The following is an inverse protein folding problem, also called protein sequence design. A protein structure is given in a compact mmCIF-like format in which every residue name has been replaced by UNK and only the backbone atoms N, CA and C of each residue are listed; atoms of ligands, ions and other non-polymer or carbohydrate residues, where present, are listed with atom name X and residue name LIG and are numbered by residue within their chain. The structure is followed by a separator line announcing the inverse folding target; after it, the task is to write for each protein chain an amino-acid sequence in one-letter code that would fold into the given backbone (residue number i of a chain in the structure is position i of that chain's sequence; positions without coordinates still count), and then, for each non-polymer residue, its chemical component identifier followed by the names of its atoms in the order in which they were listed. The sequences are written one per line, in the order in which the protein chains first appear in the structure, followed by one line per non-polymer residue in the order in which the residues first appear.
data_IF_773177457967
#
_entry.id   IF_773177457967
#
_cell.length_a   1.000
_cell.length_b   1.000
_cell.length_c   1.000
_cell.angle_alpha   90.00
_cell.angle_beta   90.00
_cell.angle_gamma   90.00
#
_symmetry.space_group_name_H-M   'P 1'
#
loop_
_entity.id
_entity.type
_entity.pdbx_description
1 polymer ?
#
# COMPACT_ATOMS: atom_id res chain seq x y z
N UNK A 1 29.55 7.25 12.85
CA UNK A 1 29.91 5.49 13.40
C UNK A 1 30.27 5.51 14.98
N UNK A 2 29.24 4.78 15.53
CA UNK A 2 29.59 3.47 16.64
C UNK A 2 28.21 3.22 17.16
N UNK A 3 27.39 1.98 17.21
CA UNK A 3 26.54 1.79 17.21
C UNK A 3 26.29 1.40 18.79
N UNK A 4 25.00 0.71 19.24
CA UNK A 4 24.89 0.04 20.53
C UNK A 4 23.59 0.64 21.17
N UNK A 5 22.44 0.08 20.87
CA UNK A 5 21.46 -1.11 21.10
C UNK A 5 22.09 -1.20 23.06
N UNK A 6 20.98 -1.17 23.68
CA UNK A 6 20.55 -1.78 25.16
C UNK A 6 19.02 -1.56 24.95
N UNK A 7 18.32 -2.46 25.04
CA UNK A 7 17.61 -4.14 25.96
C UNK A 7 17.93 -3.48 27.31
N UNK A 8 16.32 -3.72 27.45
CA UNK A 8 16.01 -3.66 29.09
C UNK A 8 14.71 -3.20 29.31
N UNK A 9 13.64 -3.97 29.13
CA UNK A 9 12.81 -4.40 30.38
C UNK A 9 11.69 -3.47 31.32
N UNK A 10 10.81 -3.62 31.07
CA UNK A 10 9.82 -3.25 31.44
C UNK A 10 9.07 -4.08 32.82
N UNK A 11 9.71 -3.39 33.75
CA UNK A 11 8.72 -4.01 35.18
C UNK A 11 8.05 -2.88 35.80
N UNK A 12 7.24 -2.84 36.41
CA UNK A 12 6.27 -2.32 36.75
C UNK A 12 6.43 -1.77 38.40
N UNK A 13 6.21 -0.71 38.83
CA UNK A 13 5.68 -0.55 39.88
C UNK A 13 5.29 1.41 40.24
N UNK A 14 4.89 1.74 41.44
CA UNK A 14 4.16 2.92 40.93
C UNK A 14 4.23 4.12 41.45
N UNK A 15 4.23 5.53 41.04
CA UNK A 15 3.85 6.33 42.02
C UNK A 15 5.51 7.41 41.75
N UNK A 16 4.88 8.71 41.83
CA UNK A 16 5.19 10.57 41.83
C UNK A 16 6.88 10.69 40.79
N UNK A 17 6.56 11.56 39.96
CA UNK A 17 7.11 12.60 39.71
C UNK A 17 8.38 12.23 39.04
N UNK A 18 9.00 12.27 37.80
CA UNK A 18 9.89 12.86 37.37
C UNK A 18 9.83 14.26 36.30
N UNK A 19 10.60 14.92 36.77
CA UNK A 19 11.08 16.64 35.84
C UNK A 19 11.30 16.44 34.54
N UNK A 20 10.96 16.87 33.18
CA UNK A 20 11.22 17.14 32.39
C UNK A 20 12.11 18.19 32.25
N UNK A 21 13.94 18.03 32.22
CA UNK A 21 14.84 18.65 31.75
C UNK A 21 14.78 18.45 30.42
N UNK A 22 14.91 19.32 29.53
CA UNK A 22 14.90 19.84 27.84
C UNK A 22 16.33 18.57 27.46
N UNK A 23 15.58 18.36 26.28
CA UNK A 23 16.40 17.94 25.11
C UNK A 23 15.39 17.56 24.15
N UNK A 24 15.63 18.31 23.16
CA UNK A 24 15.08 17.95 21.86
C UNK A 24 13.79 17.67 21.47
N UNK A 25 13.47 19.16 20.38
CA UNK A 25 11.72 19.26 20.16
C UNK A 25 11.79 17.69 18.94
N UNK A 26 11.59 16.54 19.19
CA UNK A 26 11.26 15.66 18.61
C UNK A 26 9.79 15.91 17.78
N UNK A 27 9.81 16.82 16.49
CA UNK A 27 8.60 16.50 16.06
C UNK A 27 8.15 15.60 15.53
N UNK A 28 7.11 15.09 16.13
CA UNK A 28 6.41 13.85 15.62
C UNK A 28 5.85 14.31 14.80
N UNK A 29 5.89 14.24 13.43
CA UNK A 29 4.85 14.52 12.27
C UNK A 29 3.92 13.31 11.64
N UNK A 30 2.71 13.74 12.77
CA UNK A 30 1.79 12.25 12.07
C UNK A 30 0.60 12.72 11.67
N UNK A 31 1.09 13.14 9.93
CA UNK A 31 -0.29 13.90 9.49
C UNK A 31 -0.67 13.11 8.06
N UNK A 32 -0.06 12.09 7.17
CA UNK A 32 -0.05 11.78 6.21
C UNK A 32 -1.08 10.25 6.44
N UNK A 33 -0.60 9.80 6.86
CA UNK A 33 -1.34 8.26 6.65
C UNK A 33 -2.28 7.95 7.43
N UNK A 34 -2.68 8.36 8.94
CA UNK A 34 -3.83 9.00 9.64
C UNK A 34 -4.73 9.83 8.44
N UNK A 35 -4.39 10.53 7.44
CA UNK A 35 -5.50 11.26 6.69
C UNK A 35 -6.18 10.52 5.91
N UNK A 36 -5.37 9.41 5.15
CA UNK A 36 -5.87 8.53 4.03
C UNK A 36 -6.68 7.41 4.40
N UNK A 37 -6.35 6.86 5.42
CA UNK A 37 -7.35 6.31 6.11
C UNK A 37 -8.88 6.68 6.73
N UNK A 38 -8.73 7.20 7.34
CA UNK A 38 -9.81 8.61 7.96
C UNK A 38 -10.77 8.89 6.63
N UNK A 39 -10.09 9.81 5.43
CA UNK A 39 -10.77 10.05 4.30
C UNK A 39 -11.89 8.71 4.19
N UNK A 40 -10.81 7.15 3.61
CA UNK A 40 -11.34 6.28 3.33
C UNK A 40 -12.37 5.78 4.44
N UNK A 41 -12.46 6.18 5.82
CA UNK A 41 -13.50 5.77 6.23
C UNK A 41 -14.66 7.00 5.89
N UNK A 42 -14.33 7.94 5.75
CA UNK A 42 -15.33 9.32 5.72
C UNK A 42 -15.88 9.14 4.50
N UNK A 43 -15.05 8.33 3.56
CA UNK A 43 -16.05 8.56 1.97
C UNK A 43 -16.80 7.13 1.84
N UNK A 44 -16.68 6.40 2.68
CA UNK A 44 -17.49 4.87 2.59
C UNK A 44 -18.54 5.19 3.79
N UNK A 45 -19.89 4.99 3.17
CA UNK A 45 -21.00 5.36 4.06
C UNK A 45 -21.27 3.74 5.06
N UNK A 46 -20.94 3.62 6.29
CA UNK A 46 -21.15 2.69 7.32
C UNK A 46 -21.98 2.03 7.23
N UNK A 47 -23.05 2.15 6.42
CA UNK A 47 -23.45 1.10 5.46
C UNK A 47 -23.38 -0.26 4.77
N UNK A 48 -22.30 0.61 3.75
CA UNK A 48 -21.44 0.20 2.69
C UNK A 48 -20.90 -0.83 3.21
N UNK A 49 -20.04 -0.41 4.43
CA UNK A 49 -18.69 -0.99 4.83
C UNK A 49 -19.89 -1.88 5.85
N UNK A 50 -20.75 -2.12 6.69
CA UNK A 50 -21.53 -3.17 7.32
C UNK A 50 -22.02 -4.12 5.90
N UNK A 51 -22.43 -3.80 5.34
CA UNK A 51 -22.30 -4.86 4.42
C UNK A 51 -22.23 -5.38 3.81
N UNK A 52 -20.76 -5.17 3.28
CA UNK A 52 -19.48 -5.67 2.79
C UNK A 52 -18.75 -7.28 4.00
N UNK A 53 -18.86 -6.36 5.22
CA UNK A 53 -18.69 -7.21 6.23
C UNK A 53 -19.98 -8.53 6.48
N UNK A 54 -21.09 -8.41 6.54
CA UNK A 54 -21.95 -9.20 6.16
C UNK A 54 -22.68 -10.38 5.41
N UNK A 55 -21.80 -9.59 4.41
CA UNK A 55 -21.32 -10.53 2.65
C UNK A 55 -20.56 -11.38 2.67
N UNK A 56 -19.19 -10.87 3.64
CA UNK A 56 -17.84 -11.58 3.88
C UNK A 56 -18.33 -12.91 4.60
N UNK A 57 -19.07 -12.58 5.95
CA UNK A 57 -19.94 -13.85 6.56
C UNK A 57 -20.76 -15.04 6.55
N UNK A 58 -21.11 -14.52 5.03
CA UNK A 58 -22.52 -15.41 4.95
C UNK A 58 -21.67 -16.82 4.06
N UNK A 59 -20.69 -16.91 3.25
CA UNK A 59 -20.37 -18.27 2.59
C UNK A 59 -18.82 -18.18 2.42
N UNK A 60 -18.76 -19.60 2.89
CA UNK A 60 -17.61 -20.38 2.84
C UNK A 60 -16.27 -20.11 3.68
N UNK A 61 -15.31 -20.73 4.20
CA UNK A 61 -14.21 -20.31 4.82
C UNK A 61 -13.10 -20.79 3.84
N UNK A 62 -13.21 -20.76 2.79
CA UNK A 62 -11.92 -21.22 1.99
C UNK A 62 -12.12 -19.52 1.15
N UNK A 63 -13.26 -18.44 0.87
CA UNK A 63 -13.36 -17.11 0.43
C UNK A 63 -12.80 -16.35 1.29
N UNK A 64 -12.00 -16.41 2.74
CA UNK A 64 -11.25 -15.60 3.49
C UNK A 64 -9.60 -16.02 2.73
N UNK A 65 -9.37 -16.84 1.43
CA UNK A 65 -7.96 -16.87 0.95
C UNK A 65 -7.61 -15.92 -0.22
N UNK A 66 -9.28 -15.26 -0.75
CA UNK A 66 -8.86 -14.13 -1.80
C UNK A 66 -9.72 -13.25 -0.89
N UNK A 67 -9.44 -13.07 0.20
CA UNK A 67 -10.56 -11.61 1.21
C UNK A 67 -10.91 -10.85 0.73
N UNK A 68 -11.98 -10.30 0.97
CA UNK A 68 -12.45 -8.83 0.79
C UNK A 68 -10.93 -7.75 0.91
N UNK A 69 -10.09 -7.53 1.56
CA UNK A 69 -8.84 -6.98 1.86
C UNK A 69 -8.18 -7.20 0.40
N UNK A 70 -8.05 -8.77 -0.05
CA UNK A 70 -6.63 -8.82 -0.72
C UNK A 70 -7.76 -8.18 -2.38
N UNK A 71 -8.88 -8.50 -2.20
CA UNK A 71 -9.42 -7.34 -3.69
C UNK A 71 -9.00 -5.86 -3.13
N UNK A 72 -9.58 -5.77 -2.41
CA UNK A 72 -9.03 -4.01 -1.87
C UNK A 72 -7.68 -3.59 -2.41
N UNK A 73 -6.23 -3.99 -1.51
CA UNK A 73 -5.13 -4.35 -1.79
C UNK A 73 -4.81 -4.62 -3.10
N UNK A 74 -5.22 -5.03 -4.12
CA UNK A 74 -5.18 -5.64 -5.16
C UNK A 74 -5.44 -3.87 -6.51
N UNK A 75 -6.84 -3.66 -5.95
CA UNK A 75 -7.40 -2.17 -6.46
C UNK A 75 -6.09 -1.16 -6.64
N UNK A 76 -5.96 -0.91 -5.11
CA UNK A 76 -5.11 0.16 -4.69
C UNK A 76 -4.17 -0.36 -5.33
N UNK A 77 -2.96 -1.34 -5.47
CA UNK A 77 -1.51 -1.78 -5.56
C UNK A 77 -1.96 -1.87 -7.83
N UNK A 78 -2.71 -2.07 -8.20
CA UNK A 78 -3.15 -2.29 -9.58
C UNK A 78 -3.39 -0.48 -10.08
N UNK A 79 -4.04 0.43 -9.30
CA UNK A 79 -4.22 1.40 -9.24
C UNK A 79 -2.96 2.67 -9.46
N UNK A 80 -2.04 2.23 -8.60
CA UNK A 80 -0.70 2.98 -8.40
C UNK A 80 0.33 3.09 -8.99
N UNK A 81 0.49 1.53 -9.61
CA UNK A 81 0.98 0.75 -10.44
C UNK A 81 0.58 1.90 -12.30
N UNK A 82 -0.55 1.44 -12.00
CA UNK A 82 -1.19 2.64 -13.45
C UNK A 82 -0.82 4.13 -13.66
N UNK A 83 -1.36 4.64 -12.34
CA UNK A 83 -0.80 6.09 -12.30
C UNK A 83 1.10 5.98 -12.39
N UNK A 84 1.80 5.14 -11.60
CA UNK A 84 3.46 5.24 -12.34
C UNK A 84 3.64 5.14 -13.82
N UNK A 85 2.80 3.73 -14.37
CA UNK A 85 3.13 4.11 -15.73
C UNK A 85 2.16 5.44 -16.69
N UNK A 86 1.56 5.83 -16.30
CA UNK A 86 1.23 7.14 -16.52
C UNK A 86 2.12 8.06 -16.87
N UNK A 87 2.63 8.32 -15.65
CA UNK A 87 4.05 9.17 -15.24
C UNK A 87 5.17 9.10 -16.15
N UNK A 88 5.68 7.39 -16.15
CA UNK A 88 6.63 7.09 -17.45
C UNK A 88 6.38 7.34 -18.96
N UNK A 89 5.54 6.87 -18.97
CA UNK A 89 5.23 7.46 -20.35
C UNK A 89 4.14 8.81 -20.96
N UNK A 90 4.37 9.42 -20.07
CA UNK A 90 3.91 10.91 -20.47
C UNK A 90 2.21 10.94 -20.85
N UNK A 91 1.25 10.13 -20.89
CA UNK A 91 -0.27 9.99 -21.47
C UNK A 91 -0.60 8.66 -20.40
N UNK A 92 -1.91 9.16 -20.52
CA UNK A 92 -2.94 8.01 -19.90
C UNK A 92 -3.30 6.65 -21.19
N UNK A 93 -4.18 5.75 -20.40
CA UNK A 93 -4.68 5.14 -21.19
C UNK A 93 -6.04 5.38 -21.93
N UNK A 94 -5.90 4.72 -23.94
CA UNK A 94 -6.90 5.40 -24.48
C UNK A 94 -6.27 6.87 -25.53
N UNK A 95 -5.28 7.57 -24.36
CA UNK A 95 -5.22 8.82 -25.28
C UNK A 95 -4.47 8.96 -26.17
N UNK A 96 -4.71 9.84 -27.27
CA UNK A 96 -4.24 10.00 -28.57
C UNK A 96 -3.06 10.19 -28.85
N UNK A 97 -1.78 10.64 -28.15
CA UNK A 97 -0.99 11.36 -27.73
C UNK A 97 -0.14 9.98 -27.62
N UNK A 98 -0.53 8.72 -27.64
CA UNK A 98 0.28 7.55 -27.13
C UNK A 98 0.71 7.20 -28.37
N UNK A 99 -0.07 7.24 -29.70
CA UNK A 99 0.15 6.89 -31.20
C UNK A 99 1.32 7.14 -31.34
N UNK A 100 1.65 8.25 -31.08
CA UNK A 100 2.96 9.32 -31.55
C UNK A 100 4.01 9.02 -31.31
N UNK A 101 4.33 8.06 -29.82
CA UNK A 101 5.29 8.33 -29.14
C UNK A 101 6.01 6.61 -29.44
N UNK A 102 7.68 6.74 -29.51
CA UNK A 102 8.37 5.24 -29.24
C UNK A 102 7.77 4.20 -28.42
N UNK A 103 7.61 4.39 -27.08
CA UNK A 103 7.36 3.74 -26.28
C UNK A 103 5.71 3.61 -25.96
N UNK A 104 4.79 2.68 -26.02
CA UNK A 104 3.59 2.08 -25.81
C UNK A 104 3.05 1.60 -24.32
N UNK A 105 1.64 1.64 -23.91
CA UNK A 105 1.41 0.65 -23.11
C UNK A 105 1.30 -0.79 -23.55
N UNK A 106 1.71 -1.85 -22.79
CA UNK A 106 1.59 -3.54 -23.49
C UNK A 106 1.04 -4.19 -22.41
N UNK A 107 -0.35 -4.17 -22.31
CA UNK A 107 -1.08 -5.01 -21.86
C UNK A 107 -0.57 -4.99 -20.06
N UNK A 108 -0.83 -5.84 -19.28
CA UNK A 108 -0.76 -6.30 -17.83
C UNK A 108 -0.20 -7.81 -17.71
N UNK A 109 0.46 -8.13 -16.79
CA UNK A 109 1.43 -9.29 -16.37
C UNK A 109 0.85 -9.53 -15.34
N UNK A 110 0.35 -11.35 -14.51
CA UNK A 110 -0.16 -11.64 -13.68
C UNK A 110 1.65 -12.12 -12.53
N UNK A 111 1.10 -11.24 -11.66
CA UNK A 111 2.21 -11.28 -10.21
C UNK A 111 1.72 -11.55 -9.24
N UNK A 112 2.44 -12.63 -8.10
CA UNK A 112 1.47 -12.63 -7.24
C UNK A 112 2.52 -12.09 -6.06
N UNK A 113 2.22 -11.11 -5.51
CA UNK A 113 3.27 -10.51 -4.27
C UNK A 113 2.31 -10.94 -2.87
N UNK A 114 3.44 -11.19 -2.02
CA UNK A 114 3.86 -11.76 -0.76
C UNK A 114 3.26 -10.67 0.19
N UNK A 115 2.13 -10.33 0.83
CA UNK A 115 2.33 -9.15 1.19
C UNK A 115 2.25 -9.82 3.11
N UNK A 116 1.61 -8.88 4.20
CA UNK A 116 1.99 -9.47 5.86
C UNK A 116 0.59 -10.35 5.87
N UNK A 117 -0.24 -10.04 5.96
CA UNK A 117 -1.94 -10.76 5.70
C UNK A 117 -1.50 -12.10 4.89
N UNK A 118 -1.65 -11.62 3.82
CA UNK A 118 -1.64 -12.73 2.45
C UNK A 118 -1.22 -12.52 1.47
N UNK A 119 -0.82 -13.33 0.31
CA UNK A 119 -0.79 -13.18 -0.94
C UNK A 119 -1.48 -12.56 -1.72
N UNK A 120 -1.14 -11.54 -2.52
CA UNK A 120 -2.10 -10.91 -3.57
C UNK A 120 -1.56 -10.66 -4.90
N UNK A 121 -2.78 -11.55 -5.61
CA UNK A 121 -2.58 -11.53 -7.22
C UNK A 121 -2.62 -9.79 -7.92
N UNK A 122 -2.27 -9.27 -8.44
CA UNK A 122 -2.45 -7.96 -8.94
C UNK A 122 -2.03 -8.49 -10.49
N UNK A 123 -2.83 -7.81 -11.52
CA UNK A 123 -2.14 -7.28 -12.92
C UNK A 123 -1.14 -6.26 -12.57
N UNK A 124 -0.23 -6.41 -13.10
CA UNK A 124 1.22 -5.63 -13.26
C UNK A 124 1.17 -4.75 -14.53
N UNK A 125 0.74 -3.58 -14.85
CA UNK A 125 1.08 -3.01 -16.02
C UNK A 125 2.69 -2.77 -16.60
N UNK A 126 3.05 -2.55 -17.81
CA UNK A 126 3.94 -2.50 -18.60
C UNK A 126 4.07 -1.97 -19.58
N UNK A 127 5.08 -1.69 -20.16
CA UNK A 127 5.63 -0.31 -21.24
C UNK A 127 6.25 -1.90 -22.43
N UNK A 128 6.04 -1.09 -23.84
CA UNK A 128 6.42 -1.63 -24.53
C UNK A 128 8.25 -2.27 -24.91
N UNK A 129 8.67 -0.68 -24.34
CA UNK A 129 10.54 -1.41 -24.71
C UNK A 129 10.63 -1.90 -22.84
N UNK A 130 9.80 -2.31 -22.21
CA UNK A 130 10.51 -2.55 -21.22
C UNK A 130 10.86 -1.90 -20.09
N UNK A 131 10.95 -0.31 -20.56
CA UNK A 131 11.85 0.41 -19.49
C UNK A 131 11.39 1.05 -18.11
N UNK A 132 9.80 0.45 -17.95
CA UNK A 132 9.34 1.34 -16.84
C UNK A 132 9.84 0.35 -15.75
N UNK A 133 10.16 1.27 -14.47
CA UNK A 133 10.36 0.76 -13.01
C UNK A 133 9.85 1.60 -12.08
N UNK A 134 8.66 0.16 -11.96
CA UNK A 134 7.72 0.60 -10.96
C UNK A 134 8.71 0.78 -9.65
N UNK A 135 7.93 1.63 -8.57
CA UNK A 135 8.19 1.69 -7.41
C UNK A 135 7.23 1.23 -6.17
N UNK A 136 6.31 1.37 -6.61
CA UNK A 136 5.09 0.51 -5.60
C UNK A 136 5.46 -1.25 -5.72
N UNK A 137 5.85 -1.84 -6.77
CA UNK A 137 5.99 -2.98 -6.81
C UNK A 137 7.39 -3.48 -7.66
N UNK A 138 8.34 -3.04 -7.33
CA UNK A 138 9.79 -3.31 -7.99
C UNK A 138 9.60 -4.30 -8.80
N UNK A 139 10.31 -4.33 -10.00
CA UNK A 139 10.70 -5.93 -10.81
C UNK A 139 11.62 -6.68 -10.01
N UNK A 140 10.94 -7.91 -10.19
CA UNK A 140 11.40 -9.16 -9.33
C UNK A 140 11.52 -9.12 -8.19
N UNK A 141 10.45 -8.34 -7.45
CA UNK A 141 10.09 -8.58 -5.96
C UNK A 141 9.09 -9.47 -5.85
N UNK A 142 8.78 -10.34 -5.11
CA UNK A 142 7.43 -10.27 -4.60
C UNK A 142 7.08 -10.24 -3.34
N UNK A 143 7.99 -9.75 -3.08
CA UNK A 143 7.85 -9.41 -1.09
C UNK A 143 7.58 -8.13 -1.13
N UNK A 144 6.38 -7.37 -0.89
CA UNK A 144 6.03 -6.30 -0.19
C UNK A 144 6.15 -6.36 1.82
N UNK A 145 7.32 -5.45 2.52
CA UNK A 145 7.41 -5.49 3.32
C UNK A 145 6.03 -4.96 4.28
N UNK A 146 5.36 -3.60 3.61
CA UNK A 146 4.53 -3.29 4.35
C UNK A 146 4.03 -2.42 2.88
N UNK A 147 2.46 -2.52 2.98
CA UNK A 147 1.86 -2.05 1.86
C UNK A 147 1.46 -0.37 2.06
N UNK A 148 1.05 -0.38 3.57
CA UNK A 148 0.70 1.52 4.03
C UNK A 148 1.96 2.17 2.99
N UNK A 149 3.05 1.60 3.48
CA UNK A 149 4.28 2.41 3.02
C UNK A 149 4.55 2.94 1.39
N UNK A 150 3.86 2.41 0.77
CA UNK A 150 4.05 2.17 -0.73
C UNK A 150 3.30 2.92 -1.68
N UNK A 151 1.41 3.17 -1.12
CA UNK A 151 0.58 3.85 -1.68
C UNK A 151 0.40 5.29 -0.89
N UNK A 152 0.68 5.63 0.48
CA UNK A 152 0.61 6.88 0.69
C UNK A 152 1.93 7.62 1.39
#
# INVERSE_FOLDING_TARGET
MVAVVFRGVFSAMPDASWSVKLFGHYRYRPAAEKSAARRLTETFLAETVDSLIKGGQRRDPDRRADGLFNELAKGVLERALNSELTHHLGYQAGDPAGRVTSNSRNGTTPKTVSTINDPVRIDAPRDRNSSFEPATVPKKTNWLKNINSVVL
#
